data_IF_256325438052
#
_entry.id   IF_256325438052
#
_cell.length_a   1.000
_cell.length_b   1.000
_cell.length_c   1.000
_cell.angle_alpha   90.00
_cell.angle_beta   90.00
_cell.angle_gamma   90.00
#
_symmetry.space_group_name_H-M   'P 1'
#
loop_
_entity.id
_entity.type
_entity.pdbx_description
1 polymer ?
#
# COMPACT_ATOMS: atom_id res chain seq x y z
N UNK A 1 -25.33 16.99 17.35
CA UNK A 1 -23.89 16.67 16.58
C UNK A 1 -22.79 16.07 17.42
N UNK A 2 -22.19 15.17 16.94
CA UNK A 2 -20.65 15.40 17.18
C UNK A 2 -19.63 15.89 17.28
N UNK A 3 -19.04 16.50 18.09
CA UNK A 3 -18.20 17.70 18.35
C UNK A 3 -16.78 17.34 18.81
N UNK A 4 -15.38 18.34 18.00
CA UNK A 4 -14.73 17.54 18.58
C UNK A 4 -13.55 19.27 18.96
N UNK A 5 -13.07 19.84 19.12
CA UNK A 5 -12.18 21.36 19.34
C UNK A 5 -11.01 20.38 20.27
N UNK A 6 -9.55 21.14 19.26
CA UNK A 6 -8.64 21.09 19.87
C UNK A 6 -7.77 22.18 19.95
N UNK A 7 -6.73 22.38 21.00
CA UNK A 7 -6.22 23.79 21.26
C UNK A 7 -4.63 22.81 22.01
N UNK A 8 -4.18 24.34 21.77
CA UNK A 8 -2.32 24.03 22.27
C UNK A 8 -1.85 25.61 22.62
N UNK A 9 -1.23 25.51 23.63
CA UNK A 9 -0.64 26.89 24.66
C UNK A 9 1.08 26.14 24.56
N UNK A 10 1.41 27.58 24.55
CA UNK A 10 3.60 27.15 24.66
C UNK A 10 3.96 28.19 25.47
N UNK A 11 3.03 28.71 26.74
CA UNK A 11 3.76 29.51 27.84
C UNK A 11 2.64 30.69 28.31
N UNK A 12 2.63 31.07 29.74
CA UNK A 12 1.74 32.11 29.68
C UNK A 12 0.40 31.52 30.10
N UNK A 13 -0.46 32.63 30.41
CA UNK A 13 -1.91 32.09 31.66
C UNK A 13 -3.14 32.08 30.09
N UNK A 14 -3.41 30.47 30.00
CA UNK A 14 -4.50 29.83 28.91
C UNK A 14 -5.42 30.21 29.46
N UNK A 15 -6.59 30.30 28.09
CA UNK A 15 -8.48 30.48 28.44
C UNK A 15 -8.28 29.42 26.61
N UNK A 16 -9.23 28.54 26.68
CA UNK A 16 -10.52 28.24 25.95
C UNK A 16 -11.94 28.01 26.21
N UNK A 17 -12.69 28.62 24.92
CA UNK A 17 -14.07 29.24 25.46
C UNK A 17 -14.63 28.65 23.61
N UNK A 18 -15.74 27.39 24.12
CA UNK A 18 -16.62 27.10 22.89
C UNK A 18 -17.53 27.47 23.27
N UNK A 19 -18.10 28.40 22.10
CA UNK A 19 -19.43 29.07 21.90
C UNK A 19 -20.39 28.57 20.65
N UNK A 20 -21.86 28.69 20.56
CA UNK A 20 -22.25 28.62 19.13
C UNK A 20 -23.35 29.46 19.47
N UNK A 21 -23.84 30.11 18.25
CA UNK A 21 -25.22 30.84 17.96
C UNK A 21 -26.00 30.48 16.63
N UNK A 22 -26.82 30.98 16.87
CA UNK A 22 -28.36 30.30 15.29
C UNK A 22 -29.69 30.13 15.88
N UNK A 23 -30.43 30.17 14.94
CA UNK A 23 -32.06 30.18 14.85
C UNK A 23 -31.71 29.40 16.60
N UNK A 24 -31.29 28.11 17.08
CA UNK A 24 -31.89 27.53 18.88
C UNK A 24 -31.49 28.55 19.77
N UNK A 25 -30.33 29.50 19.38
CA UNK A 25 -30.31 30.69 20.71
C UNK A 25 -30.40 31.71 20.15
N UNK A 26 -31.68 31.81 19.60
CA UNK A 26 -32.61 33.14 19.37
C UNK A 26 -31.04 34.35 19.19
N UNK A 27 -30.15 33.48 18.27
CA UNK A 27 -29.10 35.04 17.62
C UNK A 27 -27.95 35.05 18.44
N UNK A 28 -27.85 34.23 20.25
CA UNK A 28 -27.27 34.73 21.06
C UNK A 28 -25.86 33.84 21.13
N UNK A 29 -24.87 34.36 21.31
CA UNK A 29 -23.80 33.63 21.60
C UNK A 29 -23.88 32.76 22.96
N UNK A 30 -24.41 31.47 22.90
CA UNK A 30 -24.50 30.63 24.23
C UNK A 30 -22.89 29.58 24.03
N UNK A 31 -22.46 29.46 25.47
CA UNK A 31 -21.47 27.56 25.74
C UNK A 31 -22.19 26.63 25.17
N UNK A 32 -21.69 25.96 24.81
CA UNK A 32 -21.74 24.81 24.35
C UNK A 32 -21.99 23.72 25.30
N UNK A 33 -22.81 22.81 25.92
CA UNK A 33 -23.51 22.70 27.17
C UNK A 33 -23.60 20.68 26.89
N UNK A 34 -23.07 19.85 27.83
CA UNK A 34 -23.47 18.72 27.41
C UNK A 34 -24.96 18.21 28.03
N UNK A 35 -25.99 17.52 27.42
CA UNK A 35 -27.32 17.46 27.84
C UNK A 35 -27.95 16.22 29.23
N UNK A 36 -26.30 15.63 29.21
CA UNK A 36 -26.52 14.29 30.37
C UNK A 36 -25.41 14.58 31.21
N UNK A 37 -25.56 14.51 32.59
CA UNK A 37 -24.35 14.46 33.61
C UNK A 37 -24.69 12.80 33.56
N UNK A 38 -23.37 12.26 33.74
CA UNK A 38 -23.54 10.71 34.14
C UNK A 38 -23.22 9.87 33.09
N UNK A 39 -22.57 9.93 32.26
CA UNK A 39 -21.64 8.88 31.72
C UNK A 39 -20.73 9.29 30.63
N UNK A 40 -19.23 9.25 31.06
CA UNK A 40 -18.27 9.36 29.26
C UNK A 40 -19.16 8.56 28.89
N UNK A 41 -18.98 8.43 27.27
CA UNK A 41 -19.46 6.82 26.47
C UNK A 41 -17.86 6.47 26.34
N UNK A 42 -18.22 4.86 27.06
CA UNK A 42 -17.03 4.00 26.45
C UNK A 42 -16.30 4.02 25.47
N UNK A 43 -15.08 4.47 25.84
CA UNK A 43 -13.73 4.34 24.58
C UNK A 43 -13.90 3.32 23.52
N UNK A 44 -15.08 3.33 22.81
CA UNK A 44 -14.97 1.83 21.95
C UNK A 44 -15.87 2.22 21.23
N UNK A 45 -15.37 3.11 20.21
CA UNK A 45 -15.30 3.31 18.56
C UNK A 45 -14.12 3.28 18.06
N UNK A 46 -14.16 2.20 17.10
CA UNK A 46 -12.76 1.55 16.36
C UNK A 46 -12.06 2.68 15.32
N UNK A 47 -11.17 3.47 14.99
CA UNK A 47 -10.60 4.05 14.27
C UNK A 47 -11.49 3.79 13.05
N UNK A 48 -11.60 4.27 12.16
CA UNK A 48 -11.91 3.28 10.68
C UNK A 48 -10.86 2.63 10.39
N UNK A 49 -11.33 1.46 9.98
CA UNK A 49 -9.81 0.51 9.66
C UNK A 49 -9.23 0.93 8.04
N UNK A 50 -7.78 0.79 8.42
CA UNK A 50 -6.66 1.25 7.99
C UNK A 50 -6.53 -0.21 6.58
N UNK A 51 -6.32 0.30 5.52
CA UNK A 51 -6.29 -0.75 4.34
C UNK A 51 -5.22 -1.00 4.30
N UNK A 52 -4.14 -0.54 4.82
CA UNK A 52 -3.09 -1.19 4.47
C UNK A 52 -2.58 -3.03 5.04
N UNK A 53 -2.48 -3.74 4.54
CA UNK A 53 -2.07 -4.95 4.84
C UNK A 53 -0.99 -5.44 4.64
N UNK A 54 -0.37 -6.45 5.05
CA UNK A 54 1.17 -6.63 5.41
C UNK A 54 0.98 -8.39 5.38
N UNK A 55 2.30 -8.93 4.36
CA UNK A 55 2.23 -10.35 4.29
C UNK A 55 3.73 -10.06 4.40
N UNK A 56 4.32 -11.68 5.13
CA UNK A 56 5.48 -11.86 5.22
C UNK A 56 5.86 -13.32 4.55
N UNK A 57 7.11 -13.26 3.94
CA UNK A 57 7.55 -14.54 3.35
C UNK A 57 8.78 -15.11 4.18
N UNK A 58 8.96 -16.18 3.99
CA UNK A 58 10.27 -17.08 4.34
C UNK A 58 10.88 -17.48 2.85
N UNK A 59 12.40 -17.20 2.87
CA UNK A 59 13.14 -17.91 1.28
C UNK A 59 13.97 -18.87 2.39
N UNK A 60 13.89 -20.10 1.33
CA UNK A 60 14.97 -21.02 1.73
C UNK A 60 16.12 -20.62 1.51
N UNK A 61 16.21 -19.83 0.63
CA UNK A 61 17.88 -19.34 0.24
C UNK A 61 18.09 -18.05 0.94
N UNK A 62 19.38 -17.66 1.12
CA UNK A 62 19.67 -16.66 1.29
C UNK A 62 19.54 -15.31 0.71
N UNK A 63 18.92 -14.27 1.31
CA UNK A 63 18.87 -12.97 0.27
C UNK A 63 19.66 -12.03 0.16
N UNK A 64 20.01 -11.36 -0.55
CA UNK A 64 20.91 -10.25 -1.15
C UNK A 64 19.98 -9.04 -2.09
N UNK A 65 19.11 -9.40 -1.93
CA UNK A 65 18.24 -8.47 -3.27
C UNK A 65 16.91 -8.77 -2.84
N UNK A 66 15.60 -8.01 -3.31
CA UNK A 66 14.30 -8.32 -2.91
C UNK A 66 14.15 -9.50 -3.74
N UNK A 67 13.26 -10.78 -2.82
CA UNK A 67 13.21 -11.94 -3.78
C UNK A 67 11.84 -11.72 -4.65
N UNK A 68 11.73 -12.80 -5.33
CA UNK A 68 10.73 -12.73 -6.41
C UNK A 68 9.86 -13.54 -5.53
N UNK A 69 8.57 -12.92 -5.13
CA UNK A 69 7.72 -13.91 -3.90
C UNK A 69 7.27 -15.23 -3.97
N UNK A 70 7.94 -15.36 -5.62
CA UNK A 70 7.12 -16.95 -5.71
C UNK A 70 7.96 -17.74 -5.33
N UNK A 71 9.22 -17.96 -5.03
CA UNK A 71 10.30 -18.35 -4.52
C UNK A 71 10.34 -18.52 -3.30
N UNK A 72 9.33 -17.92 -2.68
CA UNK A 72 9.10 -17.73 -1.41
C UNK A 72 8.14 -18.90 -0.32
N UNK A 73 8.22 -18.68 0.90
CA UNK A 73 6.98 -19.32 1.30
C UNK A 73 6.16 -18.09 2.12
N UNK A 74 5.00 -18.15 1.87
CA UNK A 74 3.85 -16.94 2.72
C UNK A 74 4.44 -17.83 4.54
N UNK A 75 4.15 -16.96 5.32
CA UNK A 75 4.62 -17.70 6.34
C UNK A 75 3.44 -16.73 7.37
N UNK A 76 2.72 -15.64 6.99
CA UNK A 76 1.98 -14.68 8.19
C UNK A 76 1.55 -13.77 7.48
N UNK A 77 0.56 -12.48 7.80
CA UNK A 77 -0.18 -11.64 7.39
C UNK A 77 -0.64 -10.89 8.83
N UNK A 78 -0.99 -9.47 8.49
CA UNK A 78 -1.65 -8.85 9.12
C UNK A 78 -2.52 -7.29 8.50
N UNK A 79 -3.51 -7.24 8.95
CA UNK A 79 -4.04 -6.50 8.15
C UNK A 79 -4.41 -5.20 9.20
N UNK A 80 -4.70 -4.28 8.59
CA UNK A 80 -5.10 -2.98 9.35
C UNK A 80 -3.79 -2.08 10.08
N UNK A 81 -2.44 -2.16 9.26
CA UNK A 81 -1.24 -1.43 9.28
C UNK A 81 -1.51 0.06 9.06
N UNK A 82 -1.82 0.63 10.50
CA UNK A 82 -1.90 2.30 10.34
C UNK A 82 -1.17 3.14 9.60
N UNK A 83 0.46 2.67 9.44
CA UNK A 83 1.65 3.06 9.13
C UNK A 83 2.37 2.08 8.92
N UNK A 84 3.04 2.57 8.14
CA UNK A 84 4.91 1.41 7.12
C UNK A 84 5.99 2.21 8.78
N UNK A 85 6.07 1.59 9.65
CA UNK A 85 7.12 1.78 10.66
C UNK A 85 7.88 0.77 11.35
N UNK A 86 8.07 -0.31 11.24
CA UNK A 86 8.42 -1.21 11.44
C UNK A 86 10.12 -0.72 11.87
N UNK A 87 10.49 -0.89 12.89
CA UNK A 87 11.77 -0.73 13.63
C UNK A 87 12.37 -2.08 14.07
N UNK A 88 13.64 -2.28 14.41
CA UNK A 88 14.16 -3.36 15.26
C UNK A 88 14.49 -3.05 16.38
N UNK A 89 13.59 -4.03 17.44
CA UNK A 89 13.81 -4.23 18.83
C UNK A 89 12.63 -3.33 19.53
N UNK A 90 11.72 -3.89 20.14
CA UNK A 90 11.14 -3.52 20.61
C UNK A 90 9.38 -3.92 20.22
N UNK A 91 8.32 -3.28 20.70
CA UNK A 91 6.84 -3.69 20.19
C UNK A 91 6.62 -3.67 18.64
N UNK A 92 6.97 -2.89 17.54
CA UNK A 92 7.08 -2.20 16.59
C UNK A 92 7.76 -3.05 15.28
N UNK A 93 8.18 -3.82 15.49
CA UNK A 93 9.38 -5.12 14.61
C UNK A 93 7.84 -6.03 14.10
N UNK A 94 8.29 -6.19 12.92
CA UNK A 94 7.60 -7.41 12.09
C UNK A 94 7.06 -8.01 13.36
N UNK A 95 7.96 -8.71 13.87
CA UNK A 95 7.26 -9.78 14.76
C UNK A 95 5.91 -9.86 15.24
N UNK A 96 5.79 -8.61 15.72
CA UNK A 96 4.63 -7.45 16.82
C UNK A 96 3.46 -7.78 15.63
N UNK A 97 3.64 -7.59 14.18
CA UNK A 97 2.66 -7.36 13.48
C UNK A 97 2.29 -8.77 12.96
N UNK A 98 3.04 -9.58 12.18
CA UNK A 98 2.94 -11.08 11.90
C UNK A 98 3.78 -11.76 12.94
N UNK A 99 3.13 -12.67 13.79
CA UNK A 99 4.37 -13.28 14.41
C UNK A 99 5.21 -14.40 14.28
N UNK A 100 4.61 -14.99 13.39
CA UNK A 100 5.33 -15.68 12.15
C UNK A 100 6.80 -15.21 11.98
N UNK A 101 6.75 -14.33 11.90
CA UNK A 101 7.59 -13.27 11.31
C UNK A 101 9.43 -14.01 11.32
N UNK A 102 9.96 -14.40 10.34
CA UNK A 102 11.49 -15.36 10.67
C UNK A 102 12.34 -14.29 11.12
N UNK A 103 13.91 -14.82 11.85
CA UNK A 103 14.51 -13.77 12.45
C UNK A 103 15.49 -13.50 11.11
N UNK A 104 15.72 -14.41 9.93
CA UNK A 104 16.50 -14.03 8.71
C UNK A 104 15.45 -14.39 7.39
N UNK A 105 16.40 -14.10 6.14
CA UNK A 105 16.29 -14.41 5.08
C UNK A 105 14.23 -14.35 4.93
N UNK A 106 13.52 -13.19 5.27
CA UNK A 106 12.16 -13.14 4.96
C UNK A 106 12.03 -12.41 4.15
N UNK A 107 10.79 -11.57 3.05
CA UNK A 107 10.52 -10.57 2.41
C UNK A 107 8.79 -10.25 3.02
N UNK A 108 8.56 -9.14 2.61
CA UNK A 108 7.68 -8.47 2.86
C UNK A 108 6.91 -7.84 1.67
N UNK A 109 5.28 -7.72 1.65
CA UNK A 109 4.73 -7.27 0.81
C UNK A 109 3.70 -5.78 1.45
N UNK A 110 3.61 -4.85 2.12
CA UNK A 110 2.93 -4.01 2.60
C UNK A 110 2.02 -3.10 1.22
N UNK A 111 0.63 -3.06 1.35
CA UNK A 111 0.06 -2.96 -0.08
C UNK A 111 -1.28 -2.05 1.15
N UNK A 112 -1.55 -1.37 -0.09
CA UNK A 112 -2.93 -0.87 0.19
C UNK A 112 -3.48 0.94 -0.34
N UNK A 113 -4.45 2.11 0.07
CA UNK A 113 -4.03 3.03 -0.06
C UNK A 113 -3.95 3.90 0.97
N UNK A 114 -2.73 5.05 0.46
CA UNK A 114 -3.20 6.45 1.12
C UNK A 114 -3.71 7.98 0.18
N UNK A 115 -4.54 8.29 1.06
CA UNK A 115 -5.35 9.72 0.94
C UNK A 115 -4.38 10.60 0.79
N UNK A 116 -4.26 11.00 -0.48
CA UNK A 116 -3.58 12.50 -1.22
C UNK A 116 -4.60 13.79 -1.07
N UNK A 117 -5.11 14.83 0.09
CA UNK A 117 -5.86 15.85 0.17
C UNK A 117 -5.85 17.36 -0.73
N UNK A 118 -4.38 17.21 -0.58
CA UNK A 118 -3.82 18.65 -1.52
C UNK A 118 -2.91 18.33 -2.64
N UNK A 119 -3.11 18.50 -3.80
CA UNK A 119 -2.80 17.81 -5.08
C UNK A 119 -1.20 18.51 -4.92
N UNK A 120 -0.18 17.90 -5.13
CA UNK A 120 0.92 18.44 -5.29
C UNK A 120 2.28 17.88 -5.33
N UNK A 121 3.61 18.22 -4.94
CA UNK A 121 4.60 17.88 -4.98
C UNK A 121 5.33 17.27 -3.83
N UNK A 122 5.11 15.85 -3.55
CA UNK A 122 5.65 14.97 -2.45
C UNK A 122 7.16 14.34 -2.36
N UNK A 123 7.69 14.65 -1.65
CA UNK A 123 9.06 13.44 -1.31
C UNK A 123 8.46 12.40 -0.18
N UNK A 124 8.32 11.53 -0.73
CA UNK A 124 9.08 10.21 -0.22
C UNK A 124 10.36 9.63 0.60
N UNK A 125 10.07 9.14 1.76
CA UNK A 125 11.44 8.86 2.29
C UNK A 125 11.08 7.52 2.27
N UNK A 126 12.06 6.38 2.48
CA UNK A 126 11.57 4.79 2.44
C UNK A 126 13.42 4.22 3.28
N UNK A 127 13.12 4.19 4.38
CA UNK A 127 14.30 3.42 5.30
C UNK A 127 13.98 2.02 5.21
N UNK A 128 14.81 1.33 5.23
CA UNK A 128 15.27 0.05 5.39
C UNK A 128 16.41 -0.59 5.53
N UNK A 129 16.47 -2.15 6.29
CA UNK A 129 17.60 -2.88 6.12
C UNK A 129 16.70 -4.19 6.50
N UNK A 130 17.32 -5.00 5.24
CA UNK A 130 18.02 -5.04 4.09
C UNK A 130 17.15 -4.02 3.21
N UNK A 131 17.21 -4.64 1.67
CA UNK A 131 16.48 -4.01 0.86
C UNK A 131 15.23 -3.34 0.41
N UNK A 132 14.45 -2.33 0.06
CA UNK A 132 12.99 -1.95 -0.23
C UNK A 132 12.95 -1.25 -1.43
N UNK A 133 11.48 -1.67 -1.73
CA UNK A 133 11.38 -0.24 -2.62
C UNK A 133 9.89 -0.01 -2.66
N UNK A 134 9.49 1.03 -2.83
CA UNK A 134 8.38 1.78 -3.07
C UNK A 134 7.54 2.26 -4.60
N UNK A 135 6.61 1.42 -4.18
CA UNK A 135 6.19 2.22 -5.62
C UNK A 135 4.25 2.88 -5.15
N UNK A 136 3.77 4.04 -5.82
CA UNK A 136 3.08 4.79 -5.95
C UNK A 136 2.29 4.71 -6.85
N UNK A 137 0.88 5.17 -7.03
CA UNK A 137 0.27 4.71 -8.33
C UNK A 137 1.15 3.65 -9.50
N UNK A 138 1.99 2.49 -8.80
CA UNK A 138 2.33 1.57 -9.77
C UNK A 138 3.90 2.35 -10.33
N UNK A 139 4.09 3.55 -10.09
CA UNK A 139 5.53 4.03 -10.22
C UNK A 139 6.44 3.68 -9.32
N UNK A 140 7.93 2.92 -9.17
CA UNK A 140 8.72 3.03 -8.86
C UNK A 140 8.97 4.45 -8.32
N UNK A 141 9.02 4.61 -7.07
CA UNK A 141 9.43 6.43 -6.76
C UNK A 141 10.69 6.01 -5.71
N UNK A 142 10.46 5.28 -4.89
CA UNK A 142 12.29 4.72 -3.97
C UNK A 142 12.44 3.33 -4.41
N UNK A 143 13.62 3.43 -5.14
CA UNK A 143 14.45 1.61 -4.93
C UNK A 143 15.27 1.60 -4.27
N UNK A 144 15.51 1.33 -2.86
CA UNK A 144 16.29 0.81 -1.72
C UNK A 144 16.77 -0.93 -1.76
N UNK A 145 17.05 -1.05 -2.96
CA UNK A 145 17.10 -2.76 -3.20
C UNK A 145 18.80 -3.13 -2.54
N UNK A 146 18.80 -4.24 -2.60
CA UNK A 146 20.62 -4.79 -1.90
C UNK A 146 20.63 -4.92 -1.17
N UNK A 147 21.41 -5.83 -0.08
CA UNK A 147 22.07 -6.16 0.86
C UNK A 147 22.77 -4.37 1.69
N UNK A 148 21.94 -3.70 2.83
CA UNK A 148 22.74 -2.74 3.35
C UNK A 148 22.01 -2.73 4.69
N UNK A 149 23.15 -1.95 5.77
CA UNK A 149 22.30 -1.60 7.09
C UNK A 149 21.75 -0.22 6.69
N UNK A 150 20.85 0.09 7.93
CA UNK A 150 19.81 0.99 8.07
C UNK A 150 20.08 1.83 7.20
N UNK A 151 19.31 2.45 5.45
CA UNK A 151 19.65 3.44 4.80
C UNK A 151 18.31 4.14 4.14
N UNK A 152 18.46 5.19 4.10
CA UNK A 152 17.18 5.87 3.25
C UNK A 152 17.30 6.45 2.43
N UNK A 153 16.71 6.46 1.15
CA UNK A 153 16.36 7.07 -0.13
C UNK A 153 15.34 7.73 0.08
N UNK A 154 15.34 9.39 -0.82
CA UNK A 154 14.28 9.76 -0.88
C UNK A 154 13.89 10.15 -2.86
N UNK A 155 12.58 10.27 -2.81
CA UNK A 155 12.60 10.81 -3.98
C UNK A 155 10.98 11.55 -4.50
N UNK A 156 11.05 12.34 -5.24
CA UNK A 156 9.75 13.49 -5.43
C UNK A 156 9.12 12.98 -6.42
N UNK A 157 8.02 12.92 -6.02
CA UNK A 157 6.66 12.70 -6.77
C UNK A 157 5.91 13.73 -6.78
N UNK A 158 4.81 13.96 -8.38
CA UNK A 158 4.03 14.83 -8.37
C UNK A 158 2.40 13.95 -8.05
N UNK A 159 1.51 14.58 -7.04
CA UNK A 159 0.31 13.83 -6.88
C UNK A 159 -1.22 14.38 -7.15
N UNK A 160 -2.05 13.84 -7.75
CA UNK A 160 -3.25 14.51 -7.64
C UNK A 160 -3.65 14.64 -6.06
N UNK A 161 -4.65 15.08 -6.37
CA UNK A 161 -6.06 15.09 -4.85
C UNK A 161 -6.17 13.53 -5.12
N UNK A 162 -6.88 12.83 -4.02
CA UNK A 162 -7.32 11.63 -4.42
C UNK A 162 -6.25 10.21 -3.44
N UNK A 163 -7.25 9.18 -3.60
CA UNK A 163 -6.30 7.84 -3.06
C UNK A 163 -5.27 7.25 -4.20
N UNK A 164 -4.31 7.04 -3.78
CA UNK A 164 -3.16 6.72 -3.89
C UNK A 164 -2.70 5.16 -3.74
N UNK A 165 -2.61 4.33 -4.69
CA UNK A 165 -2.09 3.17 -4.42
C UNK A 165 -0.68 3.12 -3.35
N UNK A 166 -0.32 2.19 -2.91
CA UNK A 166 0.97 2.15 -2.69
C UNK A 166 1.07 1.32 -2.07
N UNK A 167 2.86 0.32 -2.69
CA UNK A 167 2.68 -0.95 -2.00
C UNK A 167 4.40 -0.06 -1.65
N UNK A 168 5.05 -1.19 -0.64
CA UNK A 168 6.64 -1.66 -0.55
C UNK A 168 6.80 -2.40 -0.32
N UNK A 169 7.29 -3.51 -1.02
CA UNK A 169 8.18 -4.47 -0.94
C UNK A 169 9.32 -4.46 -0.36
N UNK A 170 10.10 -5.27 0.11
CA UNK A 170 11.28 -5.40 0.66
C UNK A 170 11.63 -7.03 1.54
N UNK A 171 12.72 -7.08 1.94
CA UNK A 171 13.66 -8.28 2.88
C UNK A 171 14.18 -7.86 3.46
N UNK A 172 14.75 -8.82 4.63
CA UNK A 172 15.77 -9.05 5.45
C UNK A 172 16.80 -10.11 5.38
N UNK A 173 17.86 -10.23 5.27
CA UNK A 173 18.51 -10.68 5.40
C UNK A 173 18.95 -11.72 7.32
N UNK A 174 19.41 -10.77 7.29
CA UNK A 174 19.38 -11.06 8.82
C UNK A 174 19.53 -10.16 10.07
N UNK A 175 19.03 -9.92 11.30
CA UNK A 175 18.85 -8.94 12.19
C UNK A 175 17.10 -8.80 12.36
N UNK A 176 16.33 -9.31 11.69
CA UNK A 176 15.10 -9.15 11.40
C UNK A 176 14.44 -7.86 11.24
N UNK A 177 14.96 -7.26 10.47
CA UNK A 177 14.69 -6.49 9.53
C UNK A 177 14.41 -5.41 10.08
N UNK A 178 14.11 -3.99 9.22
CA UNK A 178 13.04 -2.61 9.48
C UNK A 178 13.27 -2.05 8.27
N UNK A 179 11.66 -1.39 8.30
CA UNK A 179 11.15 -1.13 6.66
C UNK A 179 10.08 0.77 7.82
N UNK A 180 10.51 1.84 7.77
CA UNK A 180 9.84 3.17 7.69
C UNK A 180 9.31 3.80 5.95
N UNK A 181 8.40 4.24 6.03
CA UNK A 181 7.97 4.96 5.25
C UNK A 181 7.32 6.52 5.52
N UNK A 182 7.75 7.26 4.91
CA UNK A 182 7.61 9.23 5.55
C UNK A 182 7.44 9.65 4.20
N UNK A 183 6.46 10.86 4.11
CA UNK A 183 6.59 11.94 3.02
C UNK A 183 6.27 13.03 3.96
N UNK A 184 6.41 13.90 3.01
CA UNK A 184 6.56 15.59 3.12
C UNK A 184 5.71 15.88 1.83
N UNK A 185 5.17 17.33 2.10
CA UNK A 185 4.56 17.86 0.93
C UNK A 185 3.04 18.62 1.60
N UNK A 186 1.94 19.31 0.52
CA UNK A 186 1.03 19.75 1.08
C UNK A 186 0.35 19.41 2.12
N UNK A 187 -0.45 18.06 2.44
CA UNK A 187 -0.88 17.72 3.17
C UNK A 187 -0.03 17.24 4.73
N UNK A 188 1.22 17.85 4.97
CA UNK A 188 1.79 17.50 5.92
C UNK A 188 2.12 19.25 6.37
N UNK A 189 1.84 20.29 5.37
CA UNK A 189 2.86 21.53 5.68
C UNK A 189 3.95 21.30 5.53
N UNK A 190 4.89 20.51 4.46
CA UNK A 190 5.79 20.08 4.34
C UNK A 190 7.10 19.65 5.56
N UNK A 191 5.88 19.34 6.53
CA UNK A 191 6.68 18.12 7.80
C UNK A 191 7.12 17.22 7.47
N UNK A 192 8.40 16.18 8.01
CA UNK A 192 8.13 14.83 7.64
C UNK A 192 8.04 13.95 8.28
N UNK A 193 6.49 13.12 7.86
CA UNK A 193 5.47 12.80 8.73
C UNK A 193 5.90 11.04 7.88
N UNK A 194 4.94 10.29 8.91
CA UNK A 194 5.28 8.99 8.56
C UNK A 194 3.50 8.86 7.37
N UNK A 195 3.63 7.76 6.45
CA UNK A 195 2.44 7.97 5.54
C UNK A 195 1.53 7.06 6.11
N UNK A 196 -0.23 7.70 6.49
CA UNK A 196 -0.92 6.88 7.10
C UNK A 196 -1.42 6.13 6.26
N UNK A 197 -2.21 4.98 6.34
CA UNK A 197 -3.46 4.46 5.60
C UNK A 197 -4.59 5.67 5.56
N UNK A 198 -5.06 5.31 4.29
CA UNK A 198 -6.42 5.26 4.35
C UNK A 198 -7.07 5.19 6.33
N UNK A 199 -7.83 6.04 6.94
CA UNK A 199 -8.47 5.43 7.68
C UNK A 199 -8.64 6.23 9.38
N UNK A 200 -7.50 7.19 9.04
CA UNK A 200 -7.30 8.01 10.19
C UNK A 200 -7.65 9.04 10.16
N UNK A 201 -9.32 9.10 9.77
CA UNK A 201 -10.04 10.41 10.26
C UNK A 201 -10.33 10.73 8.80
N UNK A 202 -11.27 9.93 7.69
CA UNK A 202 -11.09 10.36 6.45
C UNK A 202 -12.67 9.68 6.44
N UNK A 203 -13.85 10.97 5.47
CA UNK A 203 -15.43 10.38 4.85
C UNK A 203 -15.11 9.87 3.92
N UNK A 204 -16.06 9.15 3.91
CA UNK A 204 -16.09 8.08 3.02
C UNK A 204 -16.47 8.41 1.39
N UNK A 205 -15.64 8.37 0.14
CA UNK A 205 -16.06 8.74 -1.03
C UNK A 205 -17.11 8.30 -1.18
N UNK A 206 -18.15 9.19 -2.23
CA UNK A 206 -19.47 9.07 -2.13
C UNK A 206 -19.88 8.46 -3.66
N UNK A 207 -18.85 7.86 -4.61
CA UNK A 207 -18.77 7.35 -5.42
C UNK A 207 -18.38 5.83 -5.78
N UNK A 208 -18.81 4.76 -6.46
CA UNK A 208 -18.27 3.68 -6.56
C UNK A 208 -17.39 3.62 -7.62
N UNK A 209 -16.08 3.40 -7.89
CA UNK A 209 -15.58 4.02 -8.98
C UNK A 209 -15.08 2.63 -9.88
N UNK A 210 -15.76 2.68 -11.01
CA UNK A 210 -15.88 2.02 -12.47
C UNK A 210 -14.43 1.57 -12.36
N UNK A 211 -13.80 0.09 -12.42
CA UNK A 211 -12.74 -0.81 -12.51
C UNK A 211 -11.61 -0.44 -13.24
N UNK A 212 -10.44 -0.10 -13.06
CA UNK A 212 -9.38 0.38 -14.14
C UNK A 212 -7.74 -0.61 -14.04
N UNK A 213 -7.87 -1.70 -13.96
CA UNK A 213 -6.88 -2.75 -14.10
C UNK A 213 -5.37 -2.19 -14.77
N UNK A 214 -4.27 -1.65 -13.99
CA UNK A 214 -3.33 -1.43 -14.44
C UNK A 214 -2.47 -2.55 -15.01
N UNK A 215 -2.38 -2.13 -16.43
CA UNK A 215 -1.59 -3.46 -17.36
C UNK A 215 -0.16 -2.75 -17.32
N UNK A 216 0.97 -3.20 -16.69
CA UNK A 216 2.30 -3.49 -17.89
C UNK A 216 3.05 -4.47 -18.57
N UNK A 217 3.76 -4.09 -19.52
CA UNK A 217 3.97 -5.35 -20.33
C UNK A 217 5.59 -5.56 -20.38
N UNK A 218 5.87 -6.03 -20.60
CA UNK A 218 7.57 -6.73 -20.09
C UNK A 218 8.12 -7.67 -21.16
N UNK A 219 9.08 -7.19 -22.04
CA UNK A 219 9.98 -7.82 -22.79
C UNK A 219 11.77 -8.74 -21.90
N UNK A 220 11.46 -10.02 -22.47
CA UNK A 220 12.57 -10.74 -22.31
C UNK A 220 13.72 -10.73 -23.25
N UNK A 221 14.92 -10.97 -22.74
CA UNK A 221 15.82 -11.63 -24.08
C UNK A 221 15.90 -12.87 -24.49
N UNK A 222 16.11 -13.53 -23.03
CA UNK A 222 15.91 -14.89 -22.86
C UNK A 222 14.18 -15.76 -23.67
N UNK A 223 14.56 -16.37 -23.84
CA UNK A 223 13.36 -17.80 -23.98
C UNK A 223 12.86 -17.69 -22.71
N UNK A 224 11.60 -17.83 -22.18
CA UNK A 224 10.75 -17.80 -21.08
C UNK A 224 10.25 -19.39 -21.08
N UNK A 225 10.21 -19.75 -20.27
CA UNK A 225 9.76 -21.30 -20.24
C UNK A 225 8.87 -21.55 -18.66
N UNK A 226 8.92 -20.65 -18.04
CA UNK A 226 8.20 -20.22 -16.55
C UNK A 226 7.94 -18.43 -16.45
N UNK A 227 7.26 -18.38 -15.48
CA UNK A 227 6.66 -17.23 -15.46
C UNK A 227 8.20 -16.71 -14.68
N UNK A 228 8.78 -15.41 -15.52
CA UNK A 228 10.57 -14.54 -14.88
C UNK A 228 9.79 -14.10 -13.73
N UNK A 229 11.04 -13.38 -13.01
CA UNK A 229 11.19 -12.16 -12.22
C UNK A 229 11.34 -11.35 -13.17
N UNK A 230 10.10 -10.08 -13.10
CA UNK A 230 9.13 -9.29 -13.87
C UNK A 230 10.34 -8.10 -14.02
N UNK A 231 11.33 -7.59 -12.63
CA UNK A 231 12.55 -7.36 -12.52
C UNK A 231 13.50 -7.14 -13.31
N UNK A 232 13.78 -8.24 -13.56
CA UNK A 232 14.86 -8.51 -15.03
C UNK A 232 14.05 -8.29 -16.32
N UNK A 233 13.35 -7.92 -16.83
CA UNK A 233 12.79 -7.71 -17.79
C UNK A 233 12.74 -6.19 -18.16
N UNK A 234 12.83 -5.93 -19.52
CA UNK A 234 12.57 -4.51 -20.05
C UNK A 234 11.03 -4.40 -20.10
N UNK A 235 10.78 -3.21 -19.20
CA UNK A 235 9.24 -2.61 -19.14
C UNK A 235 9.19 -2.39 -20.68
N UNK A 236 7.98 -2.55 -21.59
CA UNK A 236 7.84 -1.92 -23.01
C UNK A 236 6.64 -1.13 -23.38
N UNK A 237 5.89 -1.32 -22.25
CA UNK A 237 4.53 -0.30 -21.79
C UNK A 237 3.47 -0.81 -20.93
N UNK A 238 2.64 0.21 -20.77
CA UNK A 238 1.20 -0.21 -19.78
C UNK A 238 0.18 0.48 -20.72
N UNK A 239 -0.67 0.35 -19.44
CA UNK A 239 -2.14 0.07 -20.17
C UNK A 239 -3.38 0.24 -19.07
N UNK A 240 -4.02 1.44 -19.44
CA UNK A 240 -5.55 1.03 -18.18
C UNK A 240 -6.42 -0.18 -18.77
N UNK A 241 -6.49 -0.67 -18.40
CA UNK A 241 -7.43 -1.76 -19.22
C UNK A 241 -8.76 -1.72 -18.55
N UNK A 242 -9.88 -1.88 -18.93
CA UNK A 242 -11.37 -1.95 -18.08
C UNK A 242 -11.40 -3.33 -17.47
N UNK A 243 -11.34 -4.61 -17.82
CA UNK A 243 -11.17 -5.86 -17.65
C UNK A 243 -10.07 -6.58 -18.35
N UNK A 244 -9.59 -7.57 -17.48
CA UNK A 244 -8.88 -8.81 -17.75
C UNK A 244 -9.31 -9.59 -18.59
N UNK A 245 -9.11 -9.49 -20.02
CA UNK A 245 -9.69 -10.44 -20.83
C UNK A 245 -9.02 -9.74 -22.26
N UNK A 246 -7.76 -10.44 -22.41
CA UNK A 246 -6.80 -10.12 -23.72
C UNK A 246 -6.60 -11.52 -24.45
N UNK A 247 -7.18 -12.01 -25.69
CA UNK A 247 -7.42 -12.87 -25.73
C UNK A 247 -6.52 -13.63 -26.74
N UNK A 248 -5.87 -12.96 -27.46
CA UNK A 248 -4.68 -13.26 -28.22
C UNK A 248 -3.56 -12.07 -28.12
N UNK A 249 -2.36 -12.28 -28.95
CA UNK A 249 -1.32 -11.33 -29.27
C UNK A 249 -2.01 -9.44 -29.70
N UNK A 250 -3.09 -9.84 -30.87
CA UNK A 250 -3.49 -8.67 -31.29
C UNK A 250 -4.02 -7.50 -30.05
N UNK A 251 -4.84 -8.55 -29.12
CA UNK A 251 -5.22 -7.36 -27.78
C UNK A 251 -3.81 -6.83 -27.11
N UNK A 252 -3.18 -7.77 -26.76
CA UNK A 252 -1.94 -6.91 -26.13
C UNK A 252 -1.26 -5.82 -26.82
N UNK A 253 -1.22 -6.08 -28.17
CA UNK A 253 -0.91 -5.45 -29.27
C UNK A 253 -1.78 -4.00 -29.54
N UNK A 254 -3.01 -3.90 -29.31
CA UNK A 254 -3.92 -2.84 -29.36
C UNK A 254 -4.12 -2.52 -27.53
N UNK A 255 -3.41 -2.97 -26.63
CA UNK A 255 -3.54 -2.13 -25.21
C UNK A 255 -2.05 -1.64 -25.61
N UNK A 256 -0.97 -2.05 -25.73
CA UNK A 256 0.06 -1.72 -25.46
C UNK A 256 0.93 -2.30 -27.14
N UNK A 257 0.82 -0.93 -28.33
CA UNK A 257 1.53 -1.25 -29.18
C UNK A 257 2.96 -1.82 -29.41
N UNK A 258 3.79 -1.59 -28.40
CA UNK A 258 4.70 -2.01 -28.55
C UNK A 258 5.18 -3.43 -28.13
N UNK A 259 4.26 -4.27 -27.81
CA UNK A 259 4.32 -5.76 -27.07
C UNK A 259 5.34 -6.42 -28.57
N UNK A 260 5.69 -6.91 -27.74
CA UNK A 260 6.90 -8.30 -28.42
C UNK A 260 6.09 -9.25 -29.29
N UNK A 261 6.90 -9.90 -30.42
CA UNK A 261 5.79 -11.09 -31.00
C UNK A 261 6.01 -12.12 -30.32
N UNK A 262 7.45 -12.26 -29.37
CA UNK A 262 7.32 -13.50 -28.41
C UNK A 262 8.31 -13.36 -27.05
N UNK A 263 8.62 -14.15 -26.07
CA UNK A 263 9.46 -13.73 -24.72
C UNK A 263 8.69 -12.17 -24.09
N UNK A 264 7.29 -12.30 -23.82
CA UNK A 264 7.26 -11.15 -23.22
C UNK A 264 6.03 -11.97 -22.26
N UNK A 265 6.01 -11.17 -21.05
CA UNK A 265 5.40 -11.26 -19.79
C UNK A 265 4.04 -9.92 -19.33
N UNK A 266 3.24 -10.07 -18.46
CA UNK A 266 2.46 -8.62 -18.53
C UNK A 266 2.07 -8.54 -16.85
N UNK A 267 1.45 -7.68 -16.10
CA UNK A 267 1.54 -8.00 -14.74
C UNK A 267 0.38 -6.86 -14.68
N UNK A 268 -0.97 -7.18 -14.50
CA UNK A 268 -1.68 -6.78 -13.77
C UNK A 268 -2.35 -6.01 -12.74
N UNK A 269 -2.62 -5.25 -12.14
CA UNK A 269 -2.75 -4.34 -10.82
C UNK A 269 -4.38 -3.81 -10.48
N UNK A 270 -4.65 -4.09 -9.68
CA UNK A 270 -6.08 -3.31 -9.55
C UNK A 270 -6.60 -4.09 -8.24
N UNK A 271 -7.94 -3.75 -7.87
CA UNK A 271 -8.71 -4.31 -7.00
C UNK A 271 -9.80 -5.07 -6.84
N UNK A 272 -10.35 -6.04 -6.23
CA UNK A 272 -11.69 -6.26 -6.58
C UNK A 272 -12.22 -5.94 -5.26
N UNK A 273 -13.43 -5.27 -6.03
CA UNK A 273 -14.52 -5.13 -5.19
C UNK A 273 -15.71 -6.26 -4.85
N UNK A 274 -15.88 -6.51 -3.31
CA UNK A 274 -16.56 -8.01 -3.07
C UNK A 274 -17.89 -7.65 -2.26
N UNK A 275 -19.24 -6.86 -2.84
CA UNK A 275 -19.93 -6.56 -2.46
C UNK A 275 -20.93 -7.02 -1.29
N UNK A 276 -20.72 -8.37 -1.67
CA UNK A 276 -21.64 -9.28 -0.49
C UNK A 276 -20.50 -10.58 -0.15
N UNK A 277 -21.17 -10.61 1.33
CA UNK A 277 -20.11 -11.51 1.67
C UNK A 277 -20.29 -13.45 1.52
N UNK A 278 -19.68 -14.07 0.96
CA UNK A 278 -19.59 -15.28 0.89
C UNK A 278 -18.39 -16.12 0.38
N UNK A 279 -18.45 -17.17 -0.03
CA UNK A 279 -16.89 -18.03 -0.89
C UNK A 279 -17.03 -17.55 -2.49
N UNK A 280 -15.60 -17.10 -2.86
CA UNK A 280 -15.49 -16.89 -3.97
C UNK A 280 -14.65 -17.73 -4.72
N UNK A 281 -14.53 -18.53 -6.20
CA UNK A 281 -13.75 -19.00 -6.41
C UNK A 281 -13.21 -18.23 -8.01
N UNK A 282 -11.44 -17.66 -8.05
CA UNK A 282 -11.06 -17.28 -8.74
C UNK A 282 -10.19 -18.51 -9.54
N UNK A 283 -10.39 -17.97 -10.86
CA UNK A 283 -9.79 -18.78 -11.73
C UNK A 283 -9.33 -17.98 -12.96
N UNK A 284 -7.82 -18.57 -13.99
CA UNK A 284 -7.24 -17.86 -14.53
C UNK A 284 -6.91 -19.11 -15.76
N UNK A 285 -6.80 -18.40 -16.79
CA UNK A 285 -6.57 -19.27 -18.22
C UNK A 285 -6.01 -18.52 -18.55
N UNK A 286 -4.53 -19.13 -19.47
CA UNK A 286 -3.53 -18.46 -19.83
C UNK A 286 -2.87 -19.71 -20.51
N UNK A 287 -1.69 -19.44 -21.61
CA UNK A 287 -1.16 -19.89 -23.15
C UNK A 287 0.00 -18.79 -22.98
N UNK A 288 1.08 -19.01 -22.19
CA UNK A 288 1.98 -19.56 -21.49
C UNK A 288 1.44 -20.01 -20.06
N UNK A 289 2.16 -19.65 -19.18
CA UNK A 289 2.12 -19.48 -17.92
C UNK A 289 1.27 -18.22 -16.96
N UNK A 290 0.81 -18.71 -15.84
CA UNK A 290 -0.07 -17.40 -15.34
C UNK A 290 -0.07 -17.49 -13.53
N UNK A 291 0.25 -16.25 -12.56
CA UNK A 291 0.07 -16.66 -11.58
C UNK A 291 -0.99 -15.70 -11.12
N UNK A 292 -2.30 -15.94 -10.37
CA UNK A 292 -3.10 -15.20 -9.77
C UNK A 292 -2.78 -14.86 -8.37
N UNK A 293 -2.58 -13.73 -7.81
CA UNK A 293 -2.31 -13.44 -6.21
C UNK A 293 -3.64 -12.69 -6.19
N UNK A 294 -4.11 -12.78 -4.57
CA UNK A 294 -5.36 -11.89 -4.25
C UNK A 294 -4.86 -11.84 -2.65
N UNK A 295 -5.02 -10.20 -2.42
CA UNK A 295 -4.52 -9.74 -0.92
C UNK A 295 -3.05 -10.32 -1.18
N UNK A 296 -2.23 -10.61 -2.00
CA UNK A 296 -0.92 -11.14 -2.17
C UNK A 296 -0.37 -12.52 -1.68
N UNK A 297 -1.14 -13.45 -1.42
CA UNK A 297 -1.29 -14.61 -1.08
C UNK A 297 -1.46 -15.34 -2.86
N UNK A 298 -0.78 -15.82 -3.02
CA UNK A 298 -0.35 -16.95 -4.90
C UNK A 298 -1.98 -17.54 -4.59
N UNK A 299 -3.03 -17.48 -4.84
CA UNK A 299 -4.35 -17.89 -5.41
C UNK A 299 -4.78 -18.94 -6.37
N UNK A 300 -3.68 -18.64 -7.56
CA UNK A 300 -3.47 -19.24 -9.10
C UNK A 300 -2.01 -19.69 -9.15
N UNK A 301 -1.80 -21.18 -9.60
CA UNK A 301 -0.58 -21.42 -9.96
C UNK A 301 -0.53 -21.88 -11.24
N UNK A 302 -0.62 -21.58 -12.73
CA UNK A 302 -0.51 -22.41 -14.06
C UNK A 302 0.63 -22.10 -14.38
N UNK A 303 1.84 -22.11 -14.06
CA UNK A 303 2.72 -22.01 -14.26
C UNK A 303 4.01 -22.73 -15.46
N UNK A 304 4.47 -22.69 -16.20
CA UNK A 304 5.52 -23.40 -17.09
C UNK A 304 4.20 -23.24 -18.76
N UNK A 305 5.11 -24.26 -19.69
CA UNK A 305 4.77 -24.36 -21.14
C UNK A 305 3.45 -25.39 -21.29
N UNK A 306 1.93 -24.20 -21.64
CA UNK A 306 1.02 -25.39 -22.15
C UNK A 306 0.28 -24.51 -23.38
#
# INVERSE_FOLDING_TARGET
HKMRADMFQGGGPTNFKLKYSGPDTGGNMLFVRSEREGAAPSVAKLAPPSDFKMMIYKSAKPLYIIPEILETKLVGSADQIQMINFRRGNSKGFKNAVSATPGRDFAWVIYGAARIEYAGRYLFCLTSNDGSRLFVNDYVVVNNDGRHGDYTRCAWRYLGAGDHQVVVEGFSHSGGGMCALRYKGPDTGNSLLYLKARGAGAKPPTQVKTSSWNMRMYQSKRQLDRMPNLRFLKMVGKKVVKVVDLRNHHDFKAAVPQTPGSNYAWAFYGSLEVDKAGSYSICATSDDGSYVFVDGGMLVNNDGLH
#
